data_IF_087188635863
#
_entry.id   IF_087188635863
#
_cell.length_a   1.000
_cell.length_b   1.000
_cell.length_c   1.000
_cell.angle_alpha   90.00
_cell.angle_beta   90.00
_cell.angle_gamma   90.00
#
_symmetry.space_group_name_H-M   'P 1'
#
loop_
_entity.id
_entity.type
_entity.pdbx_description
1 polymer ?
#
# COMPACT_ATOMS: atom_id res chain seq x y z
N UNK A 1 -4.58 -2.47 18.82
CA UNK A 1 -3.27 -2.94 18.36
C UNK A 1 -2.91 -1.17 19.17
N UNK A 2 -3.29 -0.23 19.91
CA UNK A 2 -2.74 0.55 20.50
C UNK A 2 -1.43 0.82 20.98
N UNK A 3 -1.41 -0.07 21.94
CA UNK A 3 0.35 -0.62 22.51
C UNK A 3 0.95 -0.70 21.72
N UNK A 4 1.23 -1.09 20.75
CA UNK A 4 2.07 -1.17 19.51
C UNK A 4 2.83 0.21 19.17
N UNK A 5 2.40 1.48 19.26
CA UNK A 5 2.62 2.80 18.22
C UNK A 5 3.89 3.38 19.62
N UNK A 6 4.92 3.27 18.24
CA UNK A 6 6.20 3.91 18.46
C UNK A 6 6.17 5.26 17.61
N UNK A 7 5.97 6.42 17.95
CA UNK A 7 6.34 7.84 16.76
C UNK A 7 7.68 7.54 16.90
N UNK A 8 8.61 6.83 16.24
CA UNK A 8 9.94 6.93 16.13
C UNK A 8 10.76 8.08 15.16
N UNK A 9 9.78 8.74 14.37
CA UNK A 9 10.12 9.25 13.26
C UNK A 9 9.18 10.46 13.02
N UNK A 10 9.42 11.92 13.03
CA UNK A 10 8.81 12.62 12.74
C UNK A 10 8.62 12.78 11.00
N UNK A 11 7.05 12.75 10.76
CA UNK A 11 6.75 12.58 8.95
C UNK A 11 6.45 14.01 8.69
N UNK A 12 7.26 14.60 7.54
CA UNK A 12 7.04 16.19 6.99
C UNK A 12 5.26 16.06 6.21
N UNK A 13 4.43 17.03 6.37
CA UNK A 13 3.77 17.11 5.20
C UNK A 13 4.45 17.76 3.95
N UNK A 14 3.68 16.69 2.88
CA UNK A 14 4.04 16.95 1.60
C UNK A 14 3.05 17.56 0.88
N UNK A 15 3.29 18.47 0.08
CA UNK A 15 2.31 18.64 -1.09
C UNK A 15 2.03 17.91 -2.19
N UNK A 16 1.17 17.96 -2.51
CA UNK A 16 0.61 16.63 -3.87
C UNK A 16 -0.14 17.23 -4.93
N UNK A 17 0.79 16.89 -5.94
CA UNK A 17 0.06 17.90 -7.48
C UNK A 17 0.34 16.72 -8.61
N UNK A 18 -0.93 16.69 -9.74
CA UNK A 18 -0.96 15.90 -10.49
C UNK A 18 -1.07 16.93 -11.92
N UNK A 19 -0.19 16.30 -12.85
CA UNK A 19 0.18 16.95 -14.33
C UNK A 19 -0.61 16.44 -15.10
N UNK A 20 -0.34 17.75 -16.38
CA UNK A 20 -1.14 17.05 -17.37
C UNK A 20 -1.36 15.98 -17.76
N UNK A 21 -0.15 14.59 -17.65
CA UNK A 21 0.03 14.04 -18.04
C UNK A 21 -0.59 12.80 -17.04
N UNK A 22 -1.25 13.38 -15.78
CA UNK A 22 -1.53 12.30 -14.67
C UNK A 22 -0.82 11.76 -14.00
N UNK A 23 0.66 12.43 -14.68
CA UNK A 23 1.54 11.78 -13.31
C UNK A 23 1.50 12.68 -11.89
N UNK A 24 1.88 12.02 -10.76
CA UNK A 24 1.90 12.29 -9.48
C UNK A 24 2.76 12.46 -8.82
N UNK A 25 3.60 13.86 -8.39
CA UNK A 25 4.14 14.26 -8.11
C UNK A 25 4.31 15.03 -6.24
N UNK A 26 5.10 14.85 -5.74
CA UNK A 26 5.24 14.87 -3.92
C UNK A 26 6.28 16.00 -3.70
N UNK A 27 5.91 17.42 -3.09
CA UNK A 27 7.17 18.31 -3.37
C UNK A 27 7.23 18.78 -1.50
N UNK A 28 8.47 18.76 -1.10
CA UNK A 28 9.12 19.80 0.34
C UNK A 28 10.23 20.64 0.42
N UNK A 29 10.38 21.46 0.49
CA UNK A 29 10.94 22.32 0.99
C UNK A 29 11.89 22.84 -0.52
N UNK A 30 11.09 23.29 -1.08
CA UNK A 30 11.44 23.49 -2.63
C UNK A 30 11.73 22.27 -3.38
N UNK A 31 12.15 21.48 -3.34
CA UNK A 31 11.88 19.82 -4.34
C UNK A 31 11.26 19.01 -4.52
N UNK A 32 10.59 18.67 -5.66
CA UNK A 32 9.99 18.35 -6.60
C UNK A 32 10.12 16.82 -6.78
N UNK A 33 9.91 15.83 -6.76
CA UNK A 33 9.82 14.64 -6.70
C UNK A 33 8.71 13.55 -7.17
N UNK A 34 8.55 12.52 -8.38
CA UNK A 34 7.89 11.93 -8.79
C UNK A 34 7.39 10.96 -7.67
N UNK A 35 6.05 10.67 -7.68
CA UNK A 35 5.49 9.47 -7.12
C UNK A 35 5.72 8.03 -7.49
N UNK A 36 6.20 7.05 -6.41
CA UNK A 36 6.50 5.86 -6.78
C UNK A 36 5.68 4.71 -8.00
N UNK A 37 3.99 5.46 -7.95
CA UNK A 37 3.39 5.04 -8.81
C UNK A 37 3.64 5.94 -9.96
N UNK A 38 4.08 6.56 -10.18
CA UNK A 38 4.49 7.53 -11.56
C UNK A 38 5.66 7.05 -12.30
N UNK A 39 6.71 6.61 -11.13
CA UNK A 39 8.35 6.05 -11.74
C UNK A 39 7.29 4.20 -12.16
N UNK A 40 6.75 3.47 -11.41
CA UNK A 40 6.39 2.56 -12.14
C UNK A 40 5.41 2.45 -13.24
N UNK A 41 4.25 2.96 -13.67
CA UNK A 41 3.79 3.29 -14.42
C UNK A 41 4.47 4.09 -15.78
N UNK A 42 5.43 4.49 -15.52
CA UNK A 42 6.61 4.45 -16.50
C UNK A 42 7.77 3.97 -17.21
N UNK A 43 8.13 2.93 -16.39
CA UNK A 43 9.09 2.00 -16.47
C UNK A 43 8.52 0.49 -16.84
N UNK A 44 7.07 0.12 -16.80
CA UNK A 44 6.56 -0.65 -17.13
C UNK A 44 6.98 -1.53 -18.49
N UNK A 45 7.37 -2.93 -18.59
CA UNK A 45 7.55 -3.25 -19.54
C UNK A 45 6.48 -3.43 -20.37
N UNK A 46 7.39 -3.65 -22.06
CA UNK A 46 6.03 -3.66 -23.16
C UNK A 46 5.39 -4.91 -23.18
N UNK A 47 5.76 -5.74 -22.70
CA UNK A 47 5.48 -7.07 -22.78
C UNK A 47 3.82 -7.22 -21.73
N UNK A 48 4.13 -6.10 -20.32
CA UNK A 48 2.76 -6.04 -19.19
C UNK A 48 1.91 -4.53 -19.53
N UNK A 49 2.34 -4.12 -20.41
CA UNK A 49 1.61 -3.01 -21.09
C UNK A 49 0.82 -3.86 -22.70
N UNK A 50 1.60 -4.65 -23.25
CA UNK A 50 0.63 -5.62 -24.36
C UNK A 50 -0.32 -6.18 -23.37
N UNK A 51 0.10 -6.86 -22.42
CA UNK A 51 -0.80 -7.71 -21.75
C UNK A 51 -2.05 -6.98 -20.97
N UNK A 52 -1.95 -5.96 -20.65
CA UNK A 52 -3.02 -5.08 -19.87
C UNK A 52 -3.86 -4.52 -21.24
N UNK A 53 -3.64 -4.02 -22.80
CA UNK A 53 -4.30 -4.12 -24.15
C UNK A 53 -5.05 -5.06 -23.95
N UNK A 54 -4.18 -6.28 -24.11
CA UNK A 54 -5.24 -7.47 -24.54
C UNK A 54 -6.45 -7.80 -23.44
N UNK A 55 -5.54 -7.55 -22.26
CA UNK A 55 -7.25 -7.95 -20.79
C UNK A 55 -8.33 -6.86 -21.72
N UNK A 56 -7.70 -5.75 -21.68
CA UNK A 56 -8.84 -4.42 -22.20
C UNK A 56 -9.86 -5.05 -23.50
N UNK A 57 -9.12 -5.20 -24.25
CA UNK A 57 -9.52 -5.82 -25.45
C UNK A 57 -10.43 -7.00 -25.32
N UNK A 58 -10.09 -7.99 -24.18
CA UNK A 58 -10.79 -8.84 -24.01
C UNK A 58 -12.11 -9.01 -23.17
N UNK A 59 -12.20 -7.81 -22.06
CA UNK A 59 -13.09 -8.03 -21.13
C UNK A 59 -14.08 -6.65 -21.82
N UNK A 60 -13.45 -5.74 -22.58
CA UNK A 60 -14.13 -4.20 -23.45
C UNK A 60 -13.59 -3.19 -22.68
N UNK A 61 -13.85 -2.10 -23.24
CA UNK A 61 -13.25 -0.99 -22.47
C UNK A 61 -14.67 -0.54 -21.09
N UNK A 62 -15.47 -0.32 -21.36
CA UNK A 62 -16.54 -0.17 -20.54
C UNK A 62 -16.45 -1.19 -19.25
N UNK A 63 -16.10 -2.51 -19.73
CA UNK A 63 -16.05 -2.99 -18.50
C UNK A 63 -15.06 -3.57 -17.54
N UNK A 64 -13.64 -3.10 -17.97
CA UNK A 64 -12.53 -2.66 -17.71
C UNK A 64 -12.36 -2.10 -16.91
N UNK A 65 -13.17 -0.87 -17.14
CA UNK A 65 -13.32 0.74 -16.67
C UNK A 65 -14.11 0.50 -15.30
N UNK A 66 -15.05 -0.24 -15.75
CA UNK A 66 -16.01 -0.71 -13.67
C UNK A 66 -15.13 -1.54 -13.26
N UNK A 67 -14.41 -2.45 -13.84
CA UNK A 67 -13.48 -3.51 -12.84
C UNK A 67 -12.92 -2.71 -12.04
N UNK A 68 -12.22 -1.71 -12.83
CA UNK A 68 -11.26 -0.81 -12.19
C UNK A 68 -11.13 -0.06 -11.26
N UNK A 69 -12.45 0.16 -11.51
CA UNK A 69 -13.01 1.61 -10.33
C UNK A 69 -13.64 0.61 -9.24
N UNK A 70 -13.85 -0.60 -9.21
CA UNK A 70 -14.26 -1.64 -7.99
C UNK A 70 -13.03 -1.93 -7.70
N UNK A 71 -12.07 -2.34 -8.38
CA UNK A 71 -11.00 -2.43 -7.61
C UNK A 71 -10.38 -1.42 -6.85
N UNK A 72 -10.30 -0.49 -6.79
CA UNK A 72 -9.70 0.58 -6.18
C UNK A 72 -10.93 1.00 -4.95
N UNK A 73 -12.03 0.63 -5.44
CA UNK A 73 -13.00 1.55 -3.75
C UNK A 73 -13.04 0.12 -3.02
N UNK A 74 -12.68 -1.37 -3.63
CA UNK A 74 -12.34 -2.16 -2.40
C UNK A 74 -11.52 -2.17 -1.76
N UNK A 75 -9.59 -1.95 -2.47
CA UNK A 75 -9.23 -1.36 -1.89
C UNK A 75 -9.26 -0.05 -0.56
N UNK A 76 -9.62 1.33 -1.27
CA UNK A 76 -9.93 2.33 -0.56
C UNK A 76 -10.45 1.80 0.86
N UNK A 77 -11.76 1.26 0.97
CA UNK A 77 -12.48 0.88 2.09
C UNK A 77 -11.30 -0.06 3.15
N UNK A 78 -10.93 -1.07 2.17
CA UNK A 78 -10.01 -1.89 3.55
C UNK A 78 -8.74 -1.18 3.81
N UNK A 79 -7.98 -0.51 3.17
CA UNK A 79 -6.88 0.70 3.62
C UNK A 79 -7.90 1.11 5.56
N UNK A 80 -9.00 1.48 4.82
CA UNK A 80 -9.90 2.33 5.64
C UNK A 80 -9.72 1.65 7.16
N UNK A 81 -10.59 0.65 6.94
CA UNK A 81 -11.14 -0.24 7.71
C UNK A 81 -9.37 -0.47 8.63
N UNK A 82 -8.48 -0.74 7.84
CA UNK A 82 -7.10 -1.16 8.89
C UNK A 82 -6.44 -0.18 9.18
N UNK A 83 -6.45 1.24 9.15
CA UNK A 83 -6.49 2.30 9.54
C UNK A 83 -7.40 2.74 10.84
N UNK A 84 -8.38 2.34 10.87
CA UNK A 84 -9.17 2.52 12.27
C UNK A 84 -9.13 1.93 13.18
N UNK A 85 -8.93 0.57 12.59
CA UNK A 85 -8.21 -0.62 13.40
C UNK A 85 -6.94 -0.73 13.99
N UNK A 86 -5.91 -0.19 13.45
CA UNK A 86 -4.49 0.32 13.76
C UNK A 86 -4.50 1.96 15.14
N UNK A 87 -5.47 2.49 14.98
CA UNK A 87 -5.90 3.71 15.52
C UNK A 87 -7.34 3.56 16.67
N UNK A 88 -7.70 2.13 16.89
CA UNK A 88 -8.34 1.71 18.09
C UNK A 88 -10.23 2.78 17.45
N UNK A 89 -10.34 2.67 16.41
CA UNK A 89 -11.74 3.15 16.17
C UNK A 89 -12.40 2.26 15.26
N UNK A 90 -12.47 0.84 15.21
CA UNK A 90 -13.47 0.30 15.35
C UNK A 90 -14.86 0.45 15.65
N UNK A 91 -15.43 0.85 15.15
CA UNK A 91 -16.81 0.86 14.93
C UNK A 91 -17.18 -0.83 15.81
N UNK A 92 -18.12 -0.43 16.93
CA UNK A 92 -18.91 -1.74 17.42
C UNK A 92 -19.66 -2.11 16.06
N UNK A 93 -19.69 -2.26 14.98
CA UNK A 93 -20.35 -3.01 13.94
C UNK A 93 -20.83 -5.04 13.52
N UNK A 94 -21.28 -4.95 14.28
CA UNK A 94 -21.73 -6.36 14.14
C UNK A 94 -22.39 -7.22 12.75
N UNK A 95 -22.09 -6.13 11.92
CA UNK A 95 -22.45 -6.59 10.49
C UNK A 95 -21.46 -7.01 9.68
N UNK A 96 -20.22 -7.57 10.50
CA UNK A 96 -18.88 -8.08 9.09
C UNK A 96 -19.44 -9.00 8.30
N UNK A 97 -20.63 -9.65 8.53
CA UNK A 97 -21.24 -10.43 7.95
C UNK A 97 -21.69 -10.22 6.16
N UNK A 98 -21.51 -9.26 5.77
CA UNK A 98 -22.29 -8.59 4.63
C UNK A 98 -21.10 -7.37 4.26
N UNK A 99 -20.35 -7.22 4.53
CA UNK A 99 -18.50 -6.79 4.12
C UNK A 99 -17.38 -7.17 3.74
N UNK A 100 -17.41 -7.68 2.67
CA UNK A 100 -16.35 -7.99 2.08
C UNK A 100 -14.94 -7.30 2.46
N UNK A 101 -14.74 -5.95 2.67
CA UNK A 101 -13.56 -5.17 2.88
C UNK A 101 -13.49 -5.49 4.12
N UNK A 102 -14.55 -5.53 4.90
CA UNK A 102 -13.92 -5.52 6.53
C UNK A 102 -13.53 -6.48 7.09
N UNK A 103 -14.37 -7.87 6.06
CA UNK A 103 -13.60 -9.33 6.34
C UNK A 103 -12.52 -9.48 5.43
N UNK A 104 -11.73 -8.66 4.23
CA UNK A 104 -10.58 -8.53 4.20
C UNK A 104 -9.14 -8.12 5.18
N UNK A 105 -10.12 -7.04 5.69
CA UNK A 105 -9.32 -6.37 6.42
C UNK A 105 -8.84 -7.38 8.06
N UNK A 106 -10.08 -7.76 8.36
CA UNK A 106 -10.21 -8.66 9.66
C UNK A 106 -9.10 -9.83 9.43
N UNK A 107 -8.97 -10.54 8.32
CA UNK A 107 -7.58 -11.30 7.98
C UNK A 107 -6.04 -11.34 8.04
N UNK A 108 -6.07 -9.68 7.40
CA UNK A 108 -5.11 -9.14 7.69
C UNK A 108 -4.55 -8.72 8.50
N UNK A 109 -5.46 -8.33 9.91
CA UNK A 109 -5.12 -8.32 11.09
C UNK A 109 -5.05 -9.21 11.66
N UNK A 110 -5.75 -10.46 11.79
CA UNK A 110 -6.06 -11.47 12.67
C UNK A 110 -4.51 -12.61 12.02
N UNK A 111 -4.22 -12.77 10.72
CA UNK A 111 -3.24 -13.76 10.56
C UNK A 111 -1.91 -12.72 9.85
N UNK A 112 -1.46 -11.74 9.85
CA UNK A 112 -0.50 -11.40 9.60
C UNK A 112 -0.31 -9.90 10.50
N UNK A 113 -0.83 -9.05 11.34
CA UNK A 113 -0.37 -8.07 11.98
C UNK A 113 -0.66 -8.35 13.37
N UNK A 114 -1.81 -9.21 13.74
CA UNK A 114 -1.61 -9.77 15.47
C UNK A 114 -0.43 -10.47 15.63
N UNK A 115 -0.25 -11.30 14.77
CA UNK A 115 1.16 -12.32 14.92
C UNK A 115 2.60 -11.75 14.68
N UNK A 116 2.66 -11.02 13.82
CA UNK A 116 4.16 -10.62 13.93
C UNK A 116 4.42 -9.15 13.61
N UNK A 117 3.40 -7.85 13.83
CA UNK A 117 3.88 -6.91 14.16
C UNK A 117 4.24 -6.47 15.50
N UNK A 118 5.40 -5.71 15.31
CA UNK A 118 5.85 -5.49 16.84
C UNK A 118 5.91 -4.20 17.04
N UNK A 119 5.85 -3.25 16.18
CA UNK A 119 5.80 -1.76 16.44
C UNK A 119 5.41 -1.30 14.88
N UNK A 120 4.58 0.05 15.65
CA UNK A 120 3.83 0.94 14.14
C UNK A 120 4.89 2.07 14.52
N UNK A 121 5.78 2.87 13.36
CA UNK A 121 6.19 4.16 13.22
C UNK A 121 5.08 5.57 12.53
N UNK A 122 4.42 4.37 11.64
CA UNK A 122 3.46 5.48 11.39
C UNK A 122 2.55 4.31 10.15
N UNK A 123 1.15 5.52 9.92
CA UNK A 123 -0.08 4.31 8.95
C UNK A 123 -0.37 5.50 7.87
N UNK A 124 -0.44 5.29 7.18
CA UNK A 124 -0.98 5.97 5.40
C UNK A 124 0.01 7.56 5.88
N UNK A 125 1.38 6.81 6.10
CA UNK A 125 2.24 8.58 5.97
C UNK A 125 2.74 8.77 4.97
N UNK A 126 3.33 9.92 4.61
CA UNK A 126 4.35 10.06 3.44
C UNK A 126 5.60 10.15 3.81
N UNK A 127 6.32 9.39 2.59
CA UNK A 127 7.61 9.39 2.73
C UNK A 127 8.35 9.58 2.03
N UNK A 128 9.30 10.72 1.99
CA UNK A 128 9.99 11.46 1.02
C UNK A 128 11.35 10.88 0.99
N UNK A 129 12.31 10.79 -0.63
CA UNK A 129 13.41 10.44 -0.79
C UNK A 129 13.79 11.90 -1.62
N UNK A 130 14.78 12.75 -1.16
CA UNK A 130 15.31 13.80 -1.67
C UNK A 130 15.94 13.29 -3.19
N UNK A 131 15.94 13.57 -4.61
CA UNK A 131 16.48 13.92 -5.64
C UNK A 131 15.77 12.29 -5.79
N UNK A 132 15.04 11.67 -5.81
CA UNK A 132 14.59 10.17 -6.34
C UNK A 132 12.88 10.49 -6.22
N UNK A 133 12.13 10.32 -5.22
CA UNK A 133 10.94 9.63 -5.17
C UNK A 133 10.20 10.20 -3.90
N UNK A 134 8.79 9.76 -4.16
CA UNK A 134 8.15 10.35 -3.11
C UNK A 134 6.77 9.01 -3.09
N UNK A 135 6.02 8.77 -1.23
CA UNK A 135 4.74 7.97 -1.80
C UNK A 135 4.21 7.97 -0.19
N UNK A 136 3.31 7.57 -0.15
CA UNK A 136 2.46 7.06 0.87
C UNK A 136 2.16 5.85 1.22
N UNK A 137 2.99 5.65 2.71
CA UNK A 137 2.84 3.75 2.95
C UNK A 137 2.09 3.68 4.04
N UNK A 138 1.24 2.66 3.50
CA UNK A 138 -0.09 2.34 4.26
C UNK A 138 0.53 1.96 5.99
N UNK A 139 1.51 1.37 6.20
CA UNK A 139 2.04 0.91 7.42
C UNK A 139 3.35 0.99 7.35
N UNK A 140 4.24 1.61 8.48
CA UNK A 140 5.65 1.62 8.51
C UNK A 140 5.95 1.24 10.78
N UNK A 141 7.21 -0.36 10.47
CA UNK A 141 7.37 -0.22 11.78
C UNK A 141 7.96 -1.48 11.74
N UNK A 142 8.14 -2.17 12.97
CA UNK A 142 8.77 -3.53 12.91
C UNK A 142 7.66 -4.37 12.55
N UNK A 143 8.01 -5.79 11.81
CA UNK A 143 7.26 -6.57 11.30
C UNK A 143 8.53 -7.87 11.28
N UNK A 144 8.62 -9.02 12.21
CA UNK A 144 8.49 -10.19 12.38
C UNK A 144 10.55 -9.49 13.25
N UNK A 145 10.13 -8.47 13.94
CA UNK A 145 11.81 -8.25 14.50
C UNK A 145 12.33 -7.64 13.24
N UNK A 146 11.77 -7.03 11.73
CA UNK A 146 12.36 -6.21 10.91
C UNK A 146 12.14 -5.33 10.57
N UNK A 147 12.83 -4.02 10.49
CA UNK A 147 11.98 -2.89 9.69
C UNK A 147 11.94 -2.68 8.69
N UNK A 148 10.17 -2.51 8.97
CA UNK A 148 10.00 -2.54 7.67
C UNK A 148 8.29 -1.66 6.93
N UNK A 149 8.39 -1.22 5.87
CA UNK A 149 7.43 -0.82 5.22
C UNK A 149 6.42 -1.76 4.85
N UNK A 150 5.32 -1.57 4.86
CA UNK A 150 4.02 -2.68 5.00
C UNK A 150 3.09 -2.05 3.38
N UNK A 151 2.55 -2.73 2.99
CA UNK A 151 1.86 -2.54 1.94
C UNK A 151 0.79 -3.61 1.77
N UNK A 152 -0.45 -3.18 2.68
CA UNK A 152 -1.78 -3.72 2.21
C UNK A 152 -2.42 -4.68 0.86
N UNK A 153 -2.76 -5.60 0.33
CA UNK A 153 -3.12 -5.83 -1.14
C UNK A 153 -4.76 -6.47 -0.88
N UNK A 154 -5.33 -5.86 -1.34
CA UNK A 154 -6.71 -6.74 -2.00
C UNK A 154 -6.58 -7.29 -3.15
N UNK A 155 -6.62 -8.59 -3.26
CA UNK A 155 -7.23 -9.29 -4.52
C UNK A 155 -8.51 -10.07 -4.86
N UNK A 156 -9.05 -10.23 -5.55
CA UNK A 156 -9.87 -11.23 -5.87
C UNK A 156 -9.46 -12.61 -6.12
N UNK A 157 -8.53 -12.48 -6.68
CA UNK A 157 -7.82 -14.01 -6.77
C UNK A 157 -6.78 -14.32 -5.86
N UNK A 158 -6.57 -15.87 -5.46
CA UNK A 158 -5.85 -16.17 -4.45
C UNK A 158 -4.06 -15.91 -5.19
N UNK A 159 -3.47 -15.23 -4.86
CA UNK A 159 -2.39 -15.19 -5.43
C UNK A 159 -1.43 -16.49 -4.38
N UNK A 160 -0.48 -17.33 -5.48
CA UNK A 160 0.74 -18.41 -4.47
C UNK A 160 1.80 -17.20 -3.98
N UNK A 161 2.13 -17.96 -2.76
CA UNK A 161 3.44 -17.28 -2.40
C UNK A 161 4.51 -16.74 -2.95
N UNK A 162 4.75 -16.95 -4.10
CA UNK A 162 5.59 -17.07 -5.25
C UNK A 162 5.05 -15.70 -6.30
N UNK A 163 3.69 -15.31 -6.05
CA UNK A 163 3.36 -13.90 -6.59
C UNK A 163 3.40 -13.28 -5.97
N UNK A 164 3.92 -12.88 -4.85
CA UNK A 164 4.22 -11.64 -4.03
C UNK A 164 5.05 -11.32 -4.44
N UNK A 165 5.03 -10.14 -5.19
CA UNK A 165 6.22 -8.89 -5.97
C UNK A 165 6.53 -7.97 -4.35
N UNK A 166 7.14 -8.95 -3.59
CA UNK A 166 8.43 -8.18 -2.81
C UNK A 166 9.03 -7.31 -3.07
N UNK A 167 9.19 -6.30 -3.59
CA UNK A 167 9.57 -4.97 -3.97
C UNK A 167 10.75 -4.72 -2.71
N UNK A 168 12.00 -4.84 -3.35
CA UNK A 168 13.24 -4.57 -1.95
C UNK A 168 13.91 -3.31 -2.77
N UNK A 169 13.43 -2.32 -1.92
CA UNK A 169 14.38 -1.16 -1.59
C UNK A 169 15.80 -1.34 -0.89
N UNK A 170 16.68 -0.82 -1.18
CA UNK A 170 18.51 -1.43 -0.90
C UNK A 170 18.81 -0.39 -0.15
N UNK A 171 18.95 0.23 1.07
CA UNK A 171 19.88 1.59 1.05
C UNK A 171 21.65 0.98 1.48
N UNK A 172 22.75 2.24 1.35
CA UNK A 172 23.86 2.08 1.72
C UNK A 172 24.59 3.08 2.50
N UNK A 173 25.25 3.36 3.29
CA UNK A 173 25.69 3.47 4.47
C UNK A 173 26.18 4.88 4.56
N UNK A 174 25.93 5.88 4.48
CA UNK A 174 25.92 7.08 4.61
C UNK A 174 25.04 8.22 4.62
N UNK A 175 24.56 8.45 5.83
CA UNK A 175 23.46 9.25 6.40
C UNK A 175 22.08 9.71 5.95
N UNK A 176 21.08 8.75 6.27
CA UNK A 176 19.90 9.12 6.11
C UNK A 176 19.24 8.27 4.82
N UNK A 177 19.11 6.78 5.24
CA UNK A 177 18.25 5.58 4.54
C UNK A 177 17.93 4.56 5.31
N UNK A 178 16.64 4.59 5.96
CA UNK A 178 15.70 3.50 6.36
C UNK A 178 15.40 2.25 5.37
N UNK A 179 16.46 1.19 5.85
CA UNK A 179 15.76 0.09 5.00
C UNK A 179 14.95 -0.78 5.58
N UNK A 180 14.09 -0.50 4.77
CA UNK A 180 12.61 -1.47 5.23
C UNK A 180 12.04 -2.68 4.12
N UNK A 181 12.04 -3.71 4.81
CA UNK A 181 11.39 -4.63 4.09
C UNK A 181 9.78 -4.49 3.28
N UNK A 182 10.05 -4.76 2.23
CA UNK A 182 8.08 -4.19 1.89
C UNK A 182 7.11 -5.45 1.80
N UNK A 183 7.04 -5.41 2.87
CA UNK A 183 5.91 -6.68 3.38
C UNK A 183 4.19 -6.51 2.56
N UNK A 184 4.06 -7.40 1.43
CA UNK A 184 3.08 -7.64 0.75
C UNK A 184 2.36 -8.73 1.36
N UNK A 185 1.41 -8.07 2.21
CA UNK A 185 -0.01 -8.67 3.10
C UNK A 185 -1.18 -8.88 2.18
N UNK A 186 -1.31 -10.14 1.15
CA UNK A 186 -2.44 -10.92 0.93
C UNK A 186 -3.46 -11.37 1.23
N UNK A 187 -4.59 -11.14 1.64
CA UNK A 187 -6.05 -11.30 2.01
C UNK A 187 -5.79 -13.11 0.96
N UNK A 188 -5.84 -13.90 1.74
CA UNK A 188 -6.41 -15.50 1.26
C UNK A 188 -7.67 -15.76 1.51
N UNK A 189 -8.20 -14.72 0.59
CA UNK A 189 -9.69 -14.57 1.00
C UNK A 189 -10.32 -15.76 0.11
N UNK A 190 -10.89 -16.72 1.16
CA UNK A 190 -11.95 -17.88 0.94
C UNK A 190 -12.78 -17.52 -0.50
N UNK A 191 -12.54 -17.93 -1.49
CA UNK A 191 -13.70 -19.06 -2.03
C UNK A 191 -13.56 -20.58 -2.25
#
# INVERSE_FOLDING_TARGET
MLHLWNKKFSYSNLSRATDKTGGRFYSSNGEKVPSVTTILDKTKSQKDKDALIAWKEKVGQIEASRISKESMSRGDKMHKHLEDALHGKQSLDFDIMNDNEKKMSQVILDQALEKKLNEIWGCETPLFYPDSHAGTTDLCGVYNNEESIIDFKSSTKRKEESGLQITFYKPQPTHSLIICNIILILNKALY
#
